data_IF_894068282726
#
_entry.id   IF_894068282726
#
_cell.length_a   1.000
_cell.length_b   1.000
_cell.length_c   1.000
_cell.angle_alpha   90.00
_cell.angle_beta   90.00
_cell.angle_gamma   90.00
#
_symmetry.space_group_name_H-M   'P 1'
#
loop_
_entity.id
_entity.type
_entity.pdbx_description
1 polymer ?
#
# COMPACT_ATOMS: atom_id res chain seq x y z
N UNK A 1 26.06 6.06 -1.00
CA UNK A 1 25.71 4.63 -0.10
C UNK A 1 25.98 4.47 1.15
N UNK A 2 24.63 4.75 1.92
CA UNK A 2 24.96 4.09 3.75
C UNK A 2 25.23 2.74 3.83
N UNK A 3 26.53 2.29 4.58
CA UNK A 3 26.87 0.84 4.04
C UNK A 3 25.95 -0.13 4.38
N UNK A 4 25.60 -0.94 3.97
CA UNK A 4 24.68 -2.04 3.96
C UNK A 4 24.87 -2.96 5.42
N UNK A 5 24.10 -3.12 5.75
CA UNK A 5 24.28 -3.67 7.31
C UNK A 5 24.86 -5.30 7.32
N UNK A 6 26.40 -5.40 7.99
CA UNK A 6 26.48 -6.45 7.86
C UNK A 6 25.38 -7.75 7.80
N UNK A 7 25.92 -9.22 7.57
CA UNK A 7 25.26 -10.45 7.43
C UNK A 7 24.42 -10.74 8.68
N UNK A 8 25.38 -10.59 9.59
CA UNK A 8 24.89 -11.22 11.69
C UNK A 8 23.56 -10.00 11.55
N UNK A 9 23.79 -8.52 11.57
CA UNK A 9 22.60 -7.53 12.08
C UNK A 9 21.61 -7.75 10.87
N UNK A 10 21.61 -8.39 9.55
CA UNK A 10 20.18 -8.35 8.95
C UNK A 10 19.70 -9.22 9.45
N UNK A 11 20.30 -10.52 9.53
CA UNK A 11 19.65 -11.44 9.85
C UNK A 11 19.14 -11.50 11.66
N UNK A 12 19.89 -10.68 12.67
CA UNK A 12 19.28 -10.41 14.14
C UNK A 12 18.08 -9.24 14.17
N UNK A 13 18.23 -8.26 12.85
CA UNK A 13 17.01 -7.66 12.81
C UNK A 13 15.68 -8.06 12.01
N UNK A 14 16.22 -8.94 11.20
CA UNK A 14 14.93 -9.85 10.67
C UNK A 14 14.13 -10.95 11.54
N UNK A 15 14.87 -11.48 12.21
CA UNK A 15 14.60 -12.66 13.03
C UNK A 15 13.72 -11.60 14.47
N UNK A 16 14.12 -10.60 14.75
CA UNK A 16 13.57 -10.04 16.02
C UNK A 16 12.29 -9.59 15.17
N UNK A 17 12.11 -8.48 14.35
CA UNK A 17 10.92 -8.45 13.30
C UNK A 17 10.10 -9.31 12.97
N UNK A 18 10.42 -10.25 12.43
CA UNK A 18 9.49 -11.29 12.62
C UNK A 18 8.96 -11.87 13.70
N UNK A 19 9.68 -11.85 15.12
CA UNK A 19 9.20 -12.80 16.40
C UNK A 19 8.51 -10.93 16.61
N UNK A 20 8.66 -9.71 16.17
CA UNK A 20 7.75 -9.03 16.93
C UNK A 20 5.95 -8.43 15.81
N UNK A 21 6.11 -8.83 14.95
CA UNK A 21 5.21 -8.90 14.06
C UNK A 21 4.00 -10.28 14.29
N UNK A 22 4.49 -11.46 14.80
CA UNK A 22 4.21 -12.25 14.95
C UNK A 22 2.80 -12.65 14.81
N UNK A 23 2.37 -11.86 15.86
CA UNK A 23 0.88 -11.63 16.26
C UNK A 23 -0.30 -11.19 15.11
N UNK A 24 0.44 -9.76 14.32
CA UNK A 24 0.36 -9.38 13.43
C UNK A 24 0.24 -10.52 12.10
N UNK A 25 1.26 -11.57 12.06
CA UNK A 25 1.23 -12.70 11.12
C UNK A 25 -0.37 -13.59 11.14
N UNK A 26 -0.28 -14.18 12.27
CA UNK A 26 -1.46 -14.87 12.83
C UNK A 26 -2.52 -14.26 13.06
N UNK A 27 -2.82 -12.90 13.25
CA UNK A 27 -4.11 -12.27 12.73
C UNK A 27 -4.05 -12.28 11.75
N UNK A 28 -3.91 -11.55 10.72
CA UNK A 28 -3.65 -11.69 8.97
C UNK A 28 -3.68 -12.21 8.51
N UNK A 29 -3.40 -13.59 8.86
CA UNK A 29 -3.16 -14.86 7.58
C UNK A 29 -4.07 -15.36 6.55
N UNK A 30 -5.50 -15.39 6.71
CA UNK A 30 -6.85 -15.17 6.63
C UNK A 30 -6.94 -14.47 5.30
N UNK A 31 -7.64 -15.14 4.31
CA UNK A 31 -9.00 -14.08 3.64
C UNK A 31 -9.07 -12.97 4.32
N UNK A 32 -8.76 -11.73 3.64
CA UNK A 32 -8.69 -10.81 4.02
C UNK A 32 -9.86 -10.08 5.14
N UNK A 33 -10.01 -10.71 6.29
CA UNK A 33 -11.37 -9.74 7.45
C UNK A 33 -11.09 -10.33 8.63
N UNK A 34 -11.47 -9.37 9.68
CA UNK A 34 -12.22 -9.59 10.88
C UNK A 34 -11.02 -9.41 12.42
N UNK A 35 -10.94 -7.71 12.38
CA UNK A 35 -9.79 -8.09 13.58
C UNK A 35 -9.74 -6.75 14.81
N UNK A 36 -11.00 -6.20 15.45
CA UNK A 36 -11.27 -5.56 16.82
C UNK A 36 -9.92 -4.52 16.95
N UNK A 37 -11.00 -3.32 17.48
CA UNK A 37 -10.49 -1.96 17.72
C UNK A 37 -11.10 -1.59 18.97
N UNK A 38 -10.64 0.04 19.42
CA UNK A 38 -10.58 0.45 20.50
C UNK A 38 -11.20 1.47 21.01
N UNK A 39 -12.04 2.23 21.88
CA UNK A 39 -13.46 3.06 21.41
C UNK A 39 -12.83 4.05 21.29
N UNK A 40 -14.10 4.78 20.36
CA UNK A 40 -13.91 6.52 19.80
C UNK A 40 -15.95 6.61 19.71
N UNK A 41 -16.03 8.03 20.26
CA UNK A 41 -17.59 8.01 20.21
C UNK A 41 -17.98 8.93 18.60
N UNK A 42 -17.15 8.92 18.07
CA UNK A 42 -18.00 9.68 16.70
C UNK A 42 -17.74 9.44 15.44
N UNK A 43 -18.36 9.77 14.30
CA UNK A 43 -17.87 9.97 12.92
C UNK A 43 -17.11 10.91 12.13
N UNK A 44 -15.77 10.36 12.37
CA UNK A 44 -14.87 11.35 11.91
C UNK A 44 -15.59 11.49 10.09
N UNK A 45 -15.20 12.79 10.21
CA UNK A 45 -15.69 13.64 8.35
C UNK A 45 -14.92 13.21 7.20
N UNK A 46 -14.00 11.74 7.66
CA UNK A 46 -13.03 10.87 6.89
C UNK A 46 -14.43 10.07 5.93
N UNK A 47 -15.30 9.61 6.68
CA UNK A 47 -15.78 8.87 6.00
C UNK A 47 -17.02 9.14 5.45
N UNK A 48 -17.64 9.82 6.13
CA UNK A 48 -18.56 10.61 4.46
C UNK A 48 -17.95 11.72 3.65
N UNK A 49 -16.84 11.67 3.44
CA UNK A 49 -15.85 12.13 2.37
C UNK A 49 -15.43 10.98 1.13
N UNK A 50 -15.23 9.88 1.74
CA UNK A 50 -14.81 8.49 1.13
C UNK A 50 -16.19 8.08 0.54
N UNK A 51 -16.99 7.86 1.06
CA UNK A 51 -18.56 7.30 0.61
C UNK A 51 -19.22 8.43 1.02
N UNK A 52 -19.46 8.78 0.63
CA UNK A 52 -20.70 10.18 0.62
C UNK A 52 -22.03 9.68 1.63
N UNK A 53 -23.30 9.85 1.20
CA UNK A 53 -24.36 9.76 1.43
C UNK A 53 -24.49 7.90 2.28
N UNK A 54 -24.05 7.27 1.53
CA UNK A 54 -23.50 5.95 2.07
C UNK A 54 -23.02 5.45 3.14
N UNK A 55 -21.29 6.62 3.72
CA UNK A 55 -21.27 6.47 4.71
C UNK A 55 -22.40 6.29 5.81
N UNK A 56 -23.62 7.09 6.34
CA UNK A 56 -24.50 6.88 7.10
C UNK A 56 -25.24 5.89 7.61
N UNK A 57 -25.17 5.35 5.88
CA UNK A 57 -26.09 3.67 5.90
C UNK A 57 -25.43 2.17 6.70
N UNK A 58 -24.10 2.31 6.65
CA UNK A 58 -23.44 1.10 6.93
C UNK A 58 -22.50 2.44 8.49
N UNK A 59 -22.73 3.11 8.31
CA UNK A 59 -22.01 3.73 9.96
C UNK A 59 -23.56 4.04 10.77
N UNK A 60 -24.32 3.92 10.39
CA UNK A 60 -25.78 3.62 11.24
C UNK A 60 -25.69 3.29 12.37
N UNK A 61 -25.22 2.00 12.57
CA UNK A 61 -25.32 0.97 13.27
C UNK A 61 -23.72 0.92 14.11
N UNK A 62 -23.15 2.18 13.87
CA UNK A 62 -21.61 2.34 14.10
C UNK A 62 -21.62 3.69 15.30
N UNK A 63 -22.21 4.14 16.09
CA UNK A 63 -22.21 5.05 16.80
C UNK A 63 -21.31 5.29 18.10
N UNK A 64 -20.25 4.02 17.86
CA UNK A 64 -19.55 3.44 18.78
C UNK A 64 -18.20 2.89 18.25
N UNK A 65 -18.35 3.55 16.99
CA UNK A 65 -17.30 2.62 16.59
C UNK A 65 -15.37 3.57 16.90
N UNK A 66 -14.87 2.35 16.96
CA UNK A 66 -13.66 2.15 17.62
C UNK A 66 -12.30 2.15 16.62
N UNK A 67 -12.04 3.61 16.63
CA UNK A 67 -10.43 3.34 15.91
C UNK A 67 -9.17 2.79 16.65
N UNK A 68 -8.86 1.39 16.85
CA UNK A 68 -7.13 1.29 16.91
C UNK A 68 -6.36 1.38 15.76
N UNK A 69 -4.71 1.43 16.35
CA UNK A 69 -4.09 1.35 15.24
C UNK A 69 -3.95 -0.15 15.23
N UNK A 70 -3.76 -1.19 14.39
CA UNK A 70 -3.42 -2.90 14.28
C UNK A 70 -2.19 -2.87 14.84
N UNK A 71 -1.18 -1.76 15.09
CA UNK A 71 0.12 -1.69 15.33
C UNK A 71 0.59 -1.86 16.92
N UNK A 72 1.75 -2.33 17.59
CA UNK A 72 2.21 -1.55 19.45
C UNK A 72 2.86 -0.40 18.78
N UNK A 73 3.17 0.60 19.53
CA UNK A 73 3.85 1.59 19.71
C UNK A 73 5.28 0.79 18.87
N UNK A 74 5.80 0.33 19.64
CA UNK A 74 7.23 -0.50 19.06
C UNK A 74 6.92 -1.00 17.45
N UNK A 75 6.35 -1.42 16.83
CA UNK A 75 5.83 -2.16 15.43
C UNK A 75 5.61 -0.91 14.69
N UNK A 76 5.00 0.60 14.89
CA UNK A 76 5.24 1.68 14.44
C UNK A 76 6.32 2.02 14.52
N UNK A 77 6.96 2.49 15.22
CA UNK A 77 7.61 3.53 14.58
C UNK A 77 9.17 2.07 13.76
N UNK A 78 9.12 0.59 13.69
CA UNK A 78 9.76 0.13 12.58
C UNK A 78 9.50 0.26 11.11
N UNK A 79 7.79 0.67 11.26
CA UNK A 79 7.12 0.58 10.19
C UNK A 79 7.32 2.01 9.56
N UNK A 80 7.41 3.19 10.18
CA UNK A 80 7.69 4.28 10.20
C UNK A 80 9.51 4.33 9.55
N UNK A 81 9.94 3.46 10.12
CA UNK A 81 11.36 3.13 9.88
C UNK A 81 11.17 3.43 7.94
N UNK A 82 10.90 1.88 8.10
CA UNK A 82 10.76 0.97 6.54
C UNK A 82 9.80 1.84 5.71
N UNK A 83 9.01 2.79 5.86
CA UNK A 83 7.97 3.52 5.27
C UNK A 83 9.01 5.14 4.81
N UNK A 84 9.74 5.31 5.79
CA UNK A 84 10.81 6.82 5.19
C UNK A 84 12.14 6.15 4.21
N UNK A 85 11.96 4.85 4.17
CA UNK A 85 13.43 4.15 3.20
C UNK A 85 12.84 4.31 1.99
N UNK A 86 11.66 3.21 1.97
CA UNK A 86 11.11 2.92 0.92
C UNK A 86 10.62 4.49 0.27
N UNK A 87 9.99 5.08 1.14
CA UNK A 87 9.87 7.10 0.43
C UNK A 87 11.24 6.88 -0.25
N UNK A 88 12.51 6.66 0.25
CA UNK A 88 13.16 7.41 -0.38
C UNK A 88 14.00 6.48 -1.52
N UNK A 89 13.55 5.85 -2.06
CA UNK A 89 13.61 4.46 -3.33
C UNK A 89 12.86 5.31 -4.20
N UNK A 90 11.37 5.11 -3.84
CA UNK A 90 10.35 6.01 -4.81
C UNK A 90 10.80 7.06 -5.19
N UNK A 91 11.25 8.17 -5.04
CA UNK A 91 11.89 9.33 -5.12
C UNK A 91 12.83 9.21 -5.72
N UNK A 92 14.13 8.27 -5.95
CA UNK A 92 15.22 7.62 -6.08
C UNK A 92 16.28 8.15 -5.83
N UNK A 93 16.32 8.64 -4.14
CA UNK A 93 17.33 9.30 -3.05
C UNK A 93 17.97 7.70 -3.09
N UNK A 94 17.51 6.44 -2.88
CA UNK A 94 18.14 5.25 -2.34
C UNK A 94 18.24 4.28 -3.55
N UNK A 95 17.52 4.67 -4.62
CA UNK A 95 17.27 3.60 -6.14
C UNK A 95 18.37 4.15 -7.06
N UNK A 96 18.47 3.23 -8.42
CA UNK A 96 19.31 3.65 -9.28
C UNK A 96 18.46 4.91 -10.25
N UNK A 97 16.85 5.19 -10.14
CA UNK A 97 16.13 5.67 -11.04
C UNK A 97 15.08 5.75 -9.93
N UNK A 98 14.35 7.23 -9.94
CA UNK A 98 13.08 7.36 -9.66
C UNK A 98 11.88 7.03 -9.98
N UNK A 99 11.09 6.63 -9.05
CA UNK A 99 9.88 5.58 -9.60
C UNK A 99 8.45 6.35 -10.60
N UNK A 100 9.36 7.59 -11.27
CA UNK A 100 8.46 8.14 -12.18
C UNK A 100 9.53 7.58 -13.47
N UNK A 101 10.75 7.57 -13.56
CA UNK A 101 11.31 7.36 -14.50
C UNK A 101 11.18 5.78 -14.74
N UNK A 102 10.65 4.74 -13.88
CA UNK A 102 10.65 3.35 -13.94
C UNK A 102 9.05 3.51 -14.98
N UNK A 103 8.19 4.01 -14.49
CA UNK A 103 6.76 4.18 -15.15
C UNK A 103 7.01 4.61 -16.35
N UNK A 104 7.36 5.57 -16.57
CA UNK A 104 7.86 6.10 -18.29
C UNK A 104 8.30 4.58 -19.44
N UNK A 105 9.66 4.43 -18.77
CA UNK A 105 10.43 2.84 -19.16
C UNK A 105 8.92 1.82 -19.75
N UNK A 106 8.52 1.56 -18.49
CA UNK A 106 7.45 0.55 -18.74
C UNK A 106 6.80 0.49 -19.71
N UNK A 107 5.85 1.82 -19.47
CA UNK A 107 5.03 2.43 -20.76
C UNK A 107 5.10 2.18 -21.94
N UNK A 108 7.09 3.03 -22.26
CA UNK A 108 7.15 3.43 -23.34
C UNK A 108 7.47 1.62 -24.31
N UNK A 109 7.78 1.06 -23.34
CA UNK A 109 8.69 -0.03 -23.89
C UNK A 109 8.41 -1.85 -24.02
N UNK A 110 6.72 -1.32 -23.69
CA UNK A 110 5.61 -2.56 -23.35
C UNK A 110 5.04 -2.20 -25.38
N UNK A 111 4.20 -4.05 -25.07
CA UNK A 111 3.83 -4.00 -26.60
C UNK A 111 1.75 -4.00 -26.16
N UNK A 112 1.63 -3.22 -25.03
CA UNK A 112 0.61 -2.90 -24.61
C UNK A 112 0.45 -1.58 -23.78
N UNK A 113 0.76 -0.34 -23.83
CA UNK A 113 1.11 0.44 -23.26
C UNK A 113 -0.07 1.35 -22.39
N UNK A 114 -0.38 0.59 -21.31
CA UNK A 114 -1.72 0.81 -20.09
C UNK A 114 -0.80 1.80 -18.81
N UNK A 115 -1.65 2.60 -18.66
CA UNK A 115 -0.77 3.47 -17.67
C UNK A 115 -1.15 2.75 -16.16
N UNK A 116 -1.95 2.30 -15.50
CA UNK A 116 -1.99 1.24 -15.04
C UNK A 116 -1.00 -0.12 -14.69
N UNK A 117 -0.80 -0.26 -15.69
CA UNK A 117 0.22 -1.75 -16.33
C UNK A 117 1.15 -1.67 -15.95
N UNK A 118 2.46 0.03 -16.04
CA UNK A 118 3.22 0.64 -16.19
C UNK A 118 3.35 1.04 -14.44
N UNK A 119 2.32 1.32 -13.95
CA UNK A 119 2.61 1.53 -12.38
C UNK A 119 2.57 0.33 -11.84
N UNK A 120 1.66 -0.58 -12.42
CA UNK A 120 2.05 -2.09 -11.11
C UNK A 120 3.60 -2.94 -11.77
N UNK A 121 4.26 -2.89 -12.77
CA UNK A 121 5.17 -3.85 -13.15
C UNK A 121 6.39 -2.60 -12.23
N UNK A 122 6.09 -1.01 -12.29
CA UNK A 122 7.20 -0.42 -11.66
C UNK A 122 7.34 -0.86 -10.11
N UNK A 123 5.95 -0.59 -9.72
CA UNK A 123 5.84 -1.08 -8.19
C UNK A 123 6.66 -2.42 -8.08
N UNK A 124 6.24 -3.32 -8.70
CA UNK A 124 6.72 -4.86 -8.62
C UNK A 124 8.64 -4.81 -8.96
N UNK A 125 9.03 -3.68 -10.03
CA UNK A 125 10.64 -3.82 -10.34
C UNK A 125 11.26 -2.82 -8.66
N UNK A 126 10.37 -2.15 -7.99
CA UNK A 126 10.63 -0.64 -6.69
C UNK A 126 11.19 -1.84 -6.09
N UNK A 127 10.23 -2.50 -5.41
CA UNK A 127 9.78 -3.64 -4.36
C UNK A 127 10.60 -4.37 -4.25
N UNK A 128 11.22 -4.82 -5.43
CA UNK A 128 12.49 -6.55 -5.70
C UNK A 128 13.98 -5.57 -4.99
N UNK A 129 14.14 -4.34 -6.23
CA UNK A 129 15.20 -3.68 -5.94
C UNK A 129 14.93 -3.27 -3.78
N UNK A 130 14.09 -2.64 -3.78
CA UNK A 130 14.01 -1.95 -2.11
C UNK A 130 14.48 -3.38 -1.19
N UNK A 131 13.95 -4.75 -1.46
CA UNK A 131 14.38 -5.76 -0.92
C UNK A 131 15.53 -6.58 -0.89
N UNK A 132 15.89 -6.23 -2.31
CA UNK A 132 17.54 -6.73 -2.33
C UNK A 132 18.48 -5.90 -1.62
N UNK A 133 18.13 -4.20 -1.28
CA UNK A 133 19.33 -3.61 -0.74
C UNK A 133 18.64 -3.41 0.61
N UNK A 134 17.58 -3.92 1.36
CA UNK A 134 16.98 -3.77 2.41
C UNK A 134 16.25 -5.15 2.90
N UNK A 135 17.34 -6.41 2.87
CA UNK A 135 16.49 -7.61 3.23
C UNK A 135 16.05 -7.39 4.71
N UNK A 136 16.67 -6.53 5.74
CA UNK A 136 16.02 -6.82 6.99
C UNK A 136 14.78 -6.39 7.15
N UNK A 137 14.04 -5.10 5.80
CA UNK A 137 12.82 -4.74 6.38
C UNK A 137 11.83 -6.16 5.37
N UNK A 138 12.27 -6.98 5.15
CA UNK A 138 10.85 -8.14 4.73
C UNK A 138 9.87 -8.13 5.73
N UNK A 139 9.61 -8.67 6.69
CA UNK A 139 9.68 -9.25 7.73
C UNK A 139 8.27 -7.74 7.93
N UNK A 140 8.67 -6.80 8.16
CA UNK A 140 7.95 -5.44 8.28
C UNK A 140 6.64 -4.78 7.26
N UNK A 141 7.63 -5.57 6.42
CA UNK A 141 6.68 -5.18 4.61
C UNK A 141 6.05 -6.34 4.49
N UNK A 142 5.85 -7.32 5.02
CA UNK A 142 4.89 -8.61 5.18
C UNK A 142 4.15 -8.03 6.29
N UNK A 143 3.91 -7.36 7.23
CA UNK A 143 3.54 -7.13 8.42
C UNK A 143 2.53 -5.95 8.04
N UNK A 144 2.83 -5.26 6.92
CA UNK A 144 2.21 -3.78 6.16
C UNK A 144 1.06 -4.06 5.48
N UNK A 145 1.69 -5.29 4.43
CA UNK A 145 0.69 -5.79 3.60
C UNK A 145 -0.39 -6.71 3.65
N UNK A 146 -0.18 -7.58 4.73
CA UNK A 146 -1.06 -8.26 5.28
C UNK A 146 -2.05 -7.44 6.22
N UNK A 147 -1.82 -6.27 6.59
CA UNK A 147 -3.11 -5.30 7.55
C UNK A 147 -3.86 -4.95 6.53
N UNK A 148 -3.01 -4.07 5.61
CA UNK A 148 -3.81 -3.50 4.74
C UNK A 148 -4.00 -3.90 3.41
N UNK A 149 -3.85 -5.22 3.08
CA UNK A 149 -4.11 -6.12 2.12
C UNK A 149 -2.75 -5.31 0.65
N UNK A 150 -3.26 -5.73 -0.55
CA UNK A 150 -2.53 -4.89 -1.92
C UNK A 150 -3.45 -3.49 -1.76
N UNK A 151 -4.79 -3.19 -1.07
CA UNK A 151 -5.44 -2.59 -1.15
C UNK A 151 -5.15 -1.29 -1.06
N UNK A 152 -3.91 -0.78 -0.37
CA UNK A 152 -3.55 0.76 -0.13
C UNK A 152 -3.06 0.87 -2.03
N UNK A 153 -2.23 0.21 -2.09
CA UNK A 153 -1.48 0.10 -3.59
C UNK A 153 -2.83 0.29 -4.17
N UNK A 154 -3.46 -0.89 -4.61
CA UNK A 154 -4.69 -0.65 -5.37
C UNK A 154 -5.58 0.33 -5.34
N UNK A 155 -5.57 1.03 -4.21
CA UNK A 155 -6.71 2.19 -4.56
C UNK A 155 -5.82 3.41 -4.87
N UNK A 156 -4.40 2.91 -4.61
CA UNK A 156 -3.79 4.67 -4.93
C UNK A 156 -3.60 4.35 -6.47
N UNK A 157 -3.09 3.33 -7.32
CA UNK A 157 -3.31 3.25 -8.39
C UNK A 157 -4.71 3.46 -9.18
N UNK A 158 -5.69 2.56 -8.34
CA UNK A 158 -7.28 2.53 -9.24
C UNK A 158 -8.42 3.82 -9.15
N UNK A 159 -7.79 4.48 -7.90
CA UNK A 159 -8.67 5.69 -7.42
C UNK A 159 -7.98 7.03 -7.90
N UNK A 160 -6.53 6.98 -7.80
CA UNK A 160 -5.54 8.45 -7.94
C UNK A 160 -4.83 8.39 -9.45
N UNK A 161 -4.56 7.12 -9.41
CA UNK A 161 -3.08 6.66 -10.47
C UNK A 161 -3.72 6.60 -11.71
N UNK A 162 -4.58 5.77 -12.19
CA UNK A 162 -5.45 5.48 -13.27
C UNK A 162 -5.60 7.07 -14.35
N UNK A 163 -6.58 7.78 -13.52
CA UNK A 163 -7.00 9.22 -14.28
C UNK A 163 -5.56 10.05 -14.56
N UNK A 164 -4.47 9.81 -14.36
CA UNK A 164 -3.80 10.97 -14.11
C UNK A 164 -3.29 11.29 -15.81
N UNK A 165 -2.69 10.53 -16.54
CA UNK A 165 -2.15 10.37 -17.70
C UNK A 165 -3.36 10.64 -18.56
N UNK A 166 -4.71 10.57 -18.41
CA UNK A 166 -6.06 11.19 -18.73
C UNK A 166 -5.77 12.55 -18.61
N UNK A 167 -6.17 12.58 -17.39
CA UNK A 167 -5.88 14.17 -16.84
C UNK A 167 -5.07 15.00 -17.34
N UNK A 168 -3.62 14.74 -17.88
CA UNK A 168 -2.83 15.67 -18.52
C UNK A 168 -2.90 16.33 -19.76
N UNK A 169 -3.40 14.98 -20.63
CA UNK A 169 -3.92 14.94 -21.70
C UNK A 169 -5.05 16.00 -22.01
N UNK A 170 -5.46 15.98 -21.32
CA UNK A 170 -7.09 17.15 -21.35
C UNK A 170 -7.02 17.93 -21.04
N UNK A 171 -5.73 18.41 -20.18
CA UNK A 171 -5.73 19.35 -19.04
C UNK A 171 -6.96 19.48 -17.55
N UNK A 172 -6.90 18.35 -17.26
CA UNK A 172 -8.40 18.20 -16.15
C UNK A 172 -7.52 17.69 -15.04
N UNK A 173 -7.61 18.62 -14.03
CA UNK A 173 -7.19 18.37 -12.68
C UNK A 173 -7.52 16.81 -12.12
N UNK A 174 -6.41 16.42 -11.84
CA UNK A 174 -6.63 15.02 -11.04
C UNK A 174 -6.47 15.09 -9.72
N UNK A 175 -7.70 14.54 -8.95
CA UNK A 175 -8.38 14.94 -7.51
C UNK A 175 -6.55 14.33 -6.71
N UNK A 176 -5.65 15.01 -5.84
CA UNK A 176 -4.72 14.62 -4.96
C UNK A 176 -5.19 13.31 -3.85
N UNK A 177 -4.95 12.28 -3.69
CA UNK A 177 -5.27 11.56 -2.12
C UNK A 177 -5.45 12.49 -1.03
N UNK A 178 -6.21 12.55 -0.62
CA UNK A 178 -6.81 13.10 0.82
C UNK A 178 -6.42 12.38 1.94
N UNK A 179 -5.88 12.51 2.73
CA UNK A 179 -5.80 11.51 3.95
C UNK A 179 -6.33 10.24 4.33
N UNK A 180 -7.58 10.86 4.27
CA UNK A 180 -8.60 9.47 4.07
C UNK A 180 -8.65 8.63 2.81
N UNK A 181 -8.15 8.64 2.07
CA UNK A 181 -7.48 7.58 0.77
C UNK A 181 -6.93 6.53 1.53
N UNK A 182 -6.54 6.52 2.97
CA UNK A 182 -5.69 5.57 3.22
C UNK A 182 -5.66 4.72 4.56
N UNK A 183 -7.30 4.70 4.82
CA UNK A 183 -7.60 4.41 5.86
C UNK A 183 -8.58 3.75 5.31
N UNK A 184 -9.57 2.31 5.81
CA UNK A 184 -10.30 1.17 5.44
C UNK A 184 -10.78 1.14 6.72
N UNK A 185 -12.52 0.40 6.84
CA UNK A 185 -13.47 0.07 8.05
C UNK A 185 -13.63 -1.33 7.49
N UNK A 186 -13.19 -2.30 8.58
CA UNK A 186 -13.71 -3.40 8.37
C UNK A 186 -14.65 -3.79 9.57
N UNK A 187 -15.38 -5.04 9.28
CA UNK A 187 -16.41 -5.23 10.64
C UNK A 187 -15.62 -6.40 11.50
N UNK A 188 -15.98 -6.16 12.67
CA UNK A 188 -15.43 -7.27 13.57
C UNK A 188 -16.46 -7.20 14.49
N UNK A 189 -16.09 -8.58 15.30
CA UNK A 189 -16.58 -8.83 16.30
C UNK A 189 -15.57 -8.80 18.13
N UNK A 190 -15.94 -7.95 18.49
CA UNK A 190 -15.01 -7.51 19.78
C UNK A 190 -15.65 -8.56 21.65
N UNK A 191 -15.20 -8.84 22.21
CA UNK A 191 -15.54 -9.33 23.53
C UNK A 191 -15.55 -8.35 24.61
N UNK A 192 -16.80 -7.64 24.96
CA UNK A 192 -16.32 -6.92 26.46
C UNK A 192 -16.32 -7.94 27.43
N UNK A 193 -16.03 -6.18 28.71
CA UNK A 193 -15.48 -6.66 30.20
C UNK A 193 -16.23 -8.23 30.61
N UNK A 194 -17.68 -8.35 29.74
CA UNK A 194 -18.73 -9.56 30.77
C UNK A 194 -18.14 -10.78 29.40
N UNK A 195 -17.31 -10.68 28.54
CA UNK A 195 -17.65 -12.05 27.22
C UNK A 195 -18.15 -11.67 26.25
N UNK A 196 -19.02 -11.07 26.40
CA UNK A 196 -20.12 -10.85 25.20
C UNK A 196 -19.60 -10.24 23.91
N UNK A 197 -20.00 -11.30 23.12
CA UNK A 197 -19.77 -10.75 21.63
C UNK A 197 -20.64 -9.66 20.89
N UNK A 198 -19.71 -8.87 21.09
CA UNK A 198 -20.61 -7.30 20.31
C UNK A 198 -20.07 -6.84 18.69
N UNK A 199 -20.53 -6.34 17.87
CA UNK A 199 -20.01 -5.89 16.96
C UNK A 199 -19.51 -4.69 16.74
N UNK A 200 -18.02 -4.58 16.32
CA UNK A 200 -17.04 -3.43 16.25
C UNK A 200 -16.80 -3.14 14.81
N UNK A 201 -16.28 -1.99 14.52
CA UNK A 201 -15.35 -1.66 13.09
C UNK A 201 -14.63 -0.83 13.75
N UNK A 202 -13.05 -1.29 13.14
CA UNK A 202 -11.67 -0.89 13.23
C UNK A 202 -11.37 -0.37 11.65
N UNK A 203 -10.29 0.70 12.13
CA UNK A 203 -9.52 1.29 10.85
C UNK A 203 -8.18 0.10 10.35
N UNK A 204 -8.27 -0.23 9.19
CA UNK A 204 -6.86 -1.17 8.82
C UNK A 204 -6.19 0.25 8.36
N UNK A 205 -5.08 0.43 8.73
CA UNK A 205 -3.69 1.28 8.20
C UNK A 205 -3.52 1.52 6.62
N UNK A 206 -3.51 1.93 5.85
CA UNK A 206 -2.92 1.80 4.21
C UNK A 206 -1.69 2.83 4.51
N UNK A 207 -0.72 2.63 3.27
CA UNK A 207 0.36 3.22 3.10
C UNK A 207 0.65 4.97 3.61
N UNK A 208 1.23 4.73 4.93
CA UNK A 208 1.58 5.99 5.69
C UNK A 208 1.43 7.35 4.65
N UNK A 209 0.25 8.42 4.98
CA UNK A 209 0.06 9.58 3.62
C UNK A 209 1.72 10.31 3.27
N UNK A 210 2.74 9.89 3.79
CA UNK A 210 4.32 10.65 3.43
C UNK A 210 4.66 9.71 2.12
N UNK A 211 4.24 8.53 2.10
CA UNK A 211 4.59 7.45 1.20
C UNK A 211 3.79 7.55 0.43
N UNK A 212 2.56 7.37 0.53
CA UNK A 212 1.55 7.68 -0.66
C UNK A 212 1.29 9.18 -1.72
N UNK A 213 1.54 9.94 -0.78
CA UNK A 213 1.53 11.30 -1.71
C UNK A 213 3.11 11.01 -2.42
N UNK A 214 4.19 10.78 -2.13
CA UNK A 214 5.46 11.10 -2.97
C UNK A 214 5.12 9.59 -3.91
N UNK A 215 4.69 8.15 -3.55
CA UNK A 215 4.44 7.30 -4.77
C UNK A 215 2.84 8.22 -5.82
N UNK A 216 2.52 8.95 -5.36
CA UNK A 216 1.59 9.98 -6.94
C UNK A 216 1.85 10.71 -7.14
N UNK A 217 2.69 11.44 -6.42
CA UNK A 217 3.70 12.80 -7.34
C UNK A 217 4.72 12.20 -8.06
N UNK A 218 5.02 11.11 -8.06
CA UNK A 218 5.78 10.53 -8.77
C UNK A 218 5.04 9.91 -10.23
N UNK A 219 4.32 9.03 -9.99
CA UNK A 219 3.19 8.81 -10.67
C UNK A 219 2.66 10.40 -11.47
N UNK A 220 2.05 11.15 -11.25
CA UNK A 220 2.29 12.73 -12.21
C UNK A 220 3.22 12.88 -12.70
N UNK A 221 4.51 13.33 -12.29
CA UNK A 221 6.19 13.10 -13.10
C UNK A 221 6.09 12.49 -14.17
N UNK A 222 5.39 11.01 -14.37
CA UNK A 222 5.85 10.09 -14.86
C UNK A 222 4.37 10.01 -16.22
N UNK A 223 3.06 10.83 -15.89
CA UNK A 223 2.21 11.22 -16.80
C UNK A 223 2.60 12.16 -17.63
N UNK A 224 3.17 13.14 -16.90
CA UNK A 224 3.85 14.47 -17.35
C UNK A 224 4.74 14.34 -18.81
N UNK A 225 5.77 13.46 -17.96
CA UNK A 225 7.28 13.15 -18.78
C UNK A 225 6.46 12.26 -20.24
N UNK A 226 5.69 11.04 -19.92
CA UNK A 226 5.40 10.83 -21.33
C UNK A 226 4.71 11.43 -22.36
N UNK A 227 3.10 12.74 -21.30
CA UNK A 227 2.55 13.51 -22.51
C UNK A 227 3.69 14.97 -23.00
N UNK A 228 4.82 15.22 -22.54
CA UNK A 228 5.62 16.13 -23.12
C UNK A 228 6.64 15.88 -23.84
N UNK A 229 7.47 14.31 -23.72
CA UNK A 229 8.25 14.03 -24.41
C UNK A 229 8.66 12.50 -25.23
N UNK A 230 7.88 11.47 -24.35
CA UNK A 230 7.89 10.57 -25.23
C UNK A 230 7.01 10.08 -26.55
N UNK A 231 5.51 11.10 -26.31
CA UNK A 231 4.42 10.88 -26.79
C UNK A 231 3.62 9.45 -26.46
N UNK A 232 2.41 9.82 -25.65
CA UNK A 232 1.20 9.14 -25.60
C UNK A 232 0.88 7.94 -26.70
N UNK A 233 1.33 6.94 -27.42
CA UNK A 233 0.76 5.80 -28.36
C UNK A 233 -0.35 5.38 -27.89
N UNK A 234 -1.15 5.43 -26.56
CA UNK A 234 -1.95 4.74 -26.75
C UNK A 234 -3.02 5.77 -25.42
N UNK A 235 -3.85 5.68 -25.00
CA UNK A 235 -4.38 6.14 -24.17
C UNK A 235 -6.07 5.47 -23.66
N UNK A 236 -6.13 4.49 -23.67
CA UNK A 236 -7.53 3.56 -23.13
C UNK A 236 -7.93 4.56 -22.24
N UNK A 237 -9.17 4.58 -22.23
CA UNK A 237 -10.68 4.91 -21.24
C UNK A 237 -9.63 3.89 -19.63
N UNK A 238 -9.75 4.79 -18.82
CA UNK A 238 -9.55 3.84 -17.22
C UNK A 238 -10.13 3.01 -17.11
N UNK A 239 -11.71 2.90 -17.80
CA UNK A 239 -12.69 1.51 -18.21
C UNK A 239 -12.28 0.47 -18.99
N UNK A 240 -11.15 0.36 -20.06
CA UNK A 240 -10.75 -0.38 -21.03
C UNK A 240 -8.95 -0.82 -20.06
N UNK A 241 -8.69 -0.22 -19.08
CA UNK A 241 -7.87 0.02 -18.45
C UNK A 241 -7.82 -1.36 -17.13
N UNK A 242 -8.79 -0.97 -17.18
CA UNK A 242 -9.56 -1.88 -15.47
C UNK A 242 -9.90 -3.43 -16.39
N UNK A 243 -10.73 -3.67 -17.56
CA UNK A 243 -10.72 -4.73 -18.18
C UNK A 243 -9.72 -5.75 -18.46
N UNK A 244 -8.01 -4.78 -18.41
CA UNK A 244 -6.76 -5.73 -19.14
C UNK A 244 -6.43 -5.77 -17.60
N UNK A 245 -6.88 -5.82 -16.52
CA UNK A 245 -6.31 -5.99 -15.71
C UNK A 245 -6.83 -7.15 -14.69
N UNK A 246 -6.07 -7.75 -13.77
CA UNK A 246 -6.54 -9.19 -12.98
C UNK A 246 -7.44 -8.25 -12.46
N UNK A 247 -8.51 -9.00 -12.41
CA UNK A 247 -9.80 -8.67 -11.75
C UNK A 247 -9.56 -8.33 -10.05
N UNK A 248 -9.02 -9.19 -9.62
CA UNK A 248 -8.49 -9.17 -7.78
C UNK A 248 -7.14 -8.43 -7.78
N UNK A 249 -6.41 -7.47 -8.47
CA UNK A 249 -5.00 -6.79 -8.31
C UNK A 249 -4.81 -6.66 -6.33
N UNK A 250 -5.59 -6.68 -5.70
CA UNK A 250 -5.62 -6.71 -4.19
C UNK A 250 -4.96 -8.45 -4.07
N UNK A 251 -5.41 -10.09 -4.62
CA UNK A 251 -4.75 -11.10 -4.45
C UNK A 251 -3.52 -11.02 -5.44
N UNK A 252 -3.23 -10.13 -6.54
CA UNK A 252 -1.79 -10.16 -7.41
C UNK A 252 -1.24 -9.74 -6.66
N UNK A 253 -1.07 -8.35 -5.98
CA UNK A 253 -0.24 -7.80 -5.23
C UNK A 253 0.01 -8.89 -3.60
N UNK A 254 -0.80 -9.48 -2.67
CA UNK A 254 -0.41 -10.48 -2.02
C UNK A 254 0.17 -11.35 -2.48
N UNK A 255 -0.13 -11.88 -3.58
CA UNK A 255 0.90 -12.97 -3.99
C UNK A 255 1.98 -12.83 -4.26
N UNK A 256 2.37 -11.87 -5.17
CA UNK A 256 3.36 -11.23 -5.82
C UNK A 256 4.48 -10.67 -4.38
N UNK A 257 3.89 -9.85 -3.73
CA UNK A 257 4.57 -9.80 -2.16
C UNK A 257 5.32 -11.35 -1.68
N UNK A 258 4.24 -11.96 -1.36
CA UNK A 258 4.45 -13.34 -0.94
C UNK A 258 5.92 -13.79 -1.18
N UNK A 259 5.87 -13.99 -3.03
CA UNK A 259 6.92 -14.07 -4.08
C UNK A 259 8.14 -13.65 -3.39
N UNK A 260 8.08 -12.66 -3.36
CA UNK A 260 9.23 -11.89 -3.18
C UNK A 260 9.63 -11.86 -1.50
N UNK A 261 9.12 -12.39 -0.92
CA UNK A 261 9.46 -11.91 0.77
C UNK A 261 9.53 -13.39 1.29
N UNK A 262 9.08 -14.26 0.63
CA UNK A 262 9.41 -15.80 1.24
C UNK A 262 11.05 -16.23 0.90
N UNK A 263 11.73 -16.03 -0.36
CA UNK A 263 12.85 -16.56 -0.71
C UNK A 263 14.05 -15.73 -0.05
N UNK A 264 13.60 -14.37 0.53
CA UNK A 264 14.21 -13.53 1.72
C UNK A 264 14.88 -14.32 2.99
N UNK A 265 13.14 -14.54 3.60
CA UNK A 265 12.92 -15.17 4.73
C UNK A 265 13.84 -16.42 4.93
N UNK A 266 13.54 -17.52 4.19
CA UNK A 266 13.83 -18.92 3.55
C UNK A 266 15.76 -18.47 3.84
N UNK A 267 16.16 -17.52 2.65
CA UNK A 267 17.83 -17.28 2.60
C UNK A 267 18.24 -17.25 3.89
N UNK A 268 17.60 -16.25 4.88
CA UNK A 268 18.04 -16.13 6.36
C UNK A 268 17.65 -17.42 7.65
N UNK A 269 16.75 -18.25 6.98
CA UNK A 269 17.02 -19.30 8.10
C UNK A 269 15.66 -19.45 8.73
N UNK A 270 14.41 -18.22 8.16
CA UNK A 270 13.57 -17.96 9.12
C UNK A 270 12.06 -18.81 8.16
N UNK A 271 11.23 -19.53 8.71
CA UNK A 271 9.76 -20.34 7.92
C UNK A 271 8.86 -19.71 8.74
#
# INVERSE_FOLDING_TARGET
MKNALPPDAIHARLQYTYTLFHDIRQKFNKNAVERGGYERADVTSMYVRKYGVKAYAFLGGAKNCAVESSFTEEQERYIDETLTSLTGFIVGKYATCSFADRVTHHYVHTTAPYFVLAMLGSTEALLNEYLNAKPEDAAILDAIFRVAGGEGFRDLMRIYGADLLDGVLTNKKVSQPKTLAFVDLHDCYRKDDSGKTLPGKYEVWCPGRSLARAYLNQCQIAAQTLANQHGVRFAPSTSEEFQAFPQEISIYMKQFLQAMISPILEKYGIT
#
